data_IF_852611005520
#
_entry.id   IF_852611005520
#
_cell.length_a   1.000
_cell.length_b   1.000
_cell.length_c   1.000
_cell.angle_alpha   90.00
_cell.angle_beta   90.00
_cell.angle_gamma   90.00
#
_symmetry.space_group_name_H-M   'P 1'
#
loop_
_entity.id
_entity.type
_entity.pdbx_description
1 polymer ?
#
# COMPACT_ATOMS: atom_id res chain seq x y z
N UNK A 1 32.47 1.19 -7.81
CA UNK A 1 32.88 0.04 -6.68
C UNK A 1 32.86 0.63 -5.38
N UNK A 2 31.81 0.57 -4.47
CA UNK A 2 32.19 0.97 -2.87
C UNK A 2 32.97 0.16 -2.78
N UNK A 3 33.95 0.63 -2.48
CA UNK A 3 34.96 0.13 -1.33
C UNK A 3 34.63 -0.01 0.47
N UNK A 4 34.31 -1.45 0.41
CA UNK A 4 34.60 -1.68 2.26
C UNK A 4 35.88 -2.27 2.50
N UNK A 5 36.65 -1.25 2.93
CA UNK A 5 38.07 -1.18 4.13
C UNK A 5 37.31 -2.97 4.76
N UNK A 6 38.78 -3.66 4.98
CA UNK A 6 38.92 -4.78 5.95
C UNK A 6 38.10 -4.12 7.38
N UNK A 7 37.98 -3.24 7.44
CA UNK A 7 37.60 -2.37 9.26
C UNK A 7 36.21 -2.24 8.63
N UNK A 8 35.69 -1.90 7.98
CA UNK A 8 33.97 -1.63 7.64
C UNK A 8 33.99 -0.22 7.21
N UNK A 9 34.85 0.71 7.07
CA UNK A 9 35.19 2.00 7.02
C UNK A 9 34.89 1.62 4.94
N UNK A 10 34.39 2.93 4.39
CA UNK A 10 33.98 3.32 3.06
C UNK A 10 34.42 4.66 2.73
N UNK A 11 35.43 4.72 1.89
CA UNK A 11 35.94 6.24 0.95
C UNK A 11 35.66 6.20 -0.45
N UNK A 12 35.04 7.62 -0.38
CA UNK A 12 34.54 8.31 -1.66
C UNK A 12 35.15 8.24 -2.92
N UNK A 13 36.58 7.59 -2.92
CA UNK A 13 37.58 7.38 -4.14
C UNK A 13 37.69 5.77 -5.37
N UNK A 14 37.57 5.74 -6.63
CA UNK A 14 37.92 4.79 -6.62
C UNK A 14 38.44 5.25 -8.43
N UNK A 15 39.87 5.56 -8.82
CA UNK A 15 40.64 5.18 -9.41
C UNK A 15 39.97 3.90 -10.38
N UNK A 16 39.64 3.87 -11.44
CA UNK A 16 39.41 3.03 -12.41
C UNK A 16 40.12 3.09 -13.59
N UNK A 17 41.63 2.92 -13.84
CA UNK A 17 42.35 3.28 -14.86
C UNK A 17 42.48 5.09 -14.87
N UNK A 18 42.32 5.56 -16.01
CA UNK A 18 42.30 7.11 -16.11
C UNK A 18 41.16 7.41 -15.85
N UNK A 19 39.49 7.12 -15.56
CA UNK A 19 38.59 8.17 -15.75
C UNK A 19 38.18 7.50 -13.89
N UNK A 20 37.35 8.31 -13.85
CA UNK A 20 37.41 8.48 -12.04
C UNK A 20 35.19 8.75 -12.23
N UNK A 21 34.62 7.57 -11.46
CA UNK A 21 33.48 7.48 -11.30
C UNK A 21 33.30 7.67 -9.84
N UNK A 22 31.72 8.92 -9.81
CA UNK A 22 31.35 9.39 -8.24
C UNK A 22 30.26 8.67 -8.23
N UNK A 23 29.72 7.70 -6.75
CA UNK A 23 28.88 7.55 -6.53
C UNK A 23 27.51 8.48 -6.79
N UNK A 24 26.29 7.82 -6.68
CA UNK A 24 25.30 9.23 -6.59
C UNK A 24 25.17 9.39 -4.80
N UNK A 25 24.53 10.22 -5.50
CA UNK A 25 23.93 10.84 -3.54
C UNK A 25 22.94 9.56 -3.24
N UNK A 26 22.34 8.55 -3.97
CA UNK A 26 21.52 7.85 -3.33
C UNK A 26 21.78 6.90 -3.05
N UNK A 27 22.77 6.08 -3.87
CA UNK A 27 23.92 5.21 -3.14
C UNK A 27 24.54 5.47 -2.17
N UNK A 28 25.23 6.87 -1.18
CA UNK A 28 25.97 7.51 -0.76
C UNK A 28 24.90 7.41 0.52
N UNK A 29 23.23 8.05 0.52
CA UNK A 29 23.04 8.07 1.17
C UNK A 29 22.11 6.64 1.78
N UNK A 30 22.05 5.56 1.11
CA UNK A 30 21.69 4.44 1.06
C UNK A 30 22.67 3.89 2.02
N UNK A 31 24.04 3.67 1.90
CA UNK A 31 24.85 3.22 2.29
C UNK A 31 24.92 3.55 4.35
N UNK A 32 24.74 4.97 4.10
CA UNK A 32 24.94 5.35 5.74
C UNK A 32 23.90 5.03 6.36
N UNK A 33 22.43 5.21 5.82
CA UNK A 33 21.32 4.71 6.21
C UNK A 33 21.73 3.33 6.72
N UNK A 34 21.89 2.22 6.45
CA UNK A 34 22.05 1.10 6.95
C UNK A 34 23.76 1.13 7.66
N UNK A 35 24.44 1.96 7.48
CA UNK A 35 25.50 1.54 8.70
C UNK A 35 25.40 1.54 9.81
N UNK A 36 25.71 0.77 10.97
CA UNK A 36 25.89 0.20 12.41
C UNK A 36 26.19 1.55 13.13
N UNK A 37 26.88 2.46 13.26
CA UNK A 37 26.91 3.66 13.40
C UNK A 37 27.27 4.63 12.94
N UNK A 38 27.05 5.56 13.35
CA UNK A 38 28.08 6.99 12.89
C UNK A 38 29.56 7.13 12.46
N UNK A 39 30.46 6.32 13.27
CA UNK A 39 31.77 5.75 13.36
C UNK A 39 32.07 5.35 12.06
N UNK A 40 31.03 4.07 11.29
CA UNK A 40 31.28 3.17 10.49
C UNK A 40 31.55 3.98 9.10
N UNK A 41 30.87 5.31 9.38
CA UNK A 41 30.76 6.63 8.09
C UNK A 41 32.03 7.34 8.35
N UNK A 42 33.03 7.53 7.08
CA UNK A 42 33.95 8.30 7.03
C UNK A 42 33.54 9.66 6.89
N UNK A 43 34.04 10.88 8.04
CA UNK A 43 33.28 12.30 7.64
C UNK A 43 33.85 12.95 6.64
N UNK A 44 34.64 12.65 5.82
CA UNK A 44 34.65 13.13 4.30
C UNK A 44 33.57 13.04 3.28
N UNK A 45 32.69 11.66 3.54
CA UNK A 45 31.63 11.37 2.79
C UNK A 45 30.24 12.11 2.87
N UNK A 46 30.12 12.67 4.38
CA UNK A 46 29.49 13.57 4.93
C UNK A 46 29.37 15.12 4.09
N UNK A 47 30.25 15.58 4.71
CA UNK A 47 31.07 16.92 4.00
C UNK A 47 31.07 17.06 2.44
N UNK A 48 31.45 16.35 1.45
CA UNK A 48 31.31 15.81 0.13
C UNK A 48 29.30 16.06 -0.11
N UNK A 49 28.68 15.36 0.61
CA UNK A 49 27.16 14.83 0.05
C UNK A 49 26.51 16.49 1.15
N UNK A 50 27.00 16.88 1.69
CA UNK A 50 26.50 18.48 1.92
C UNK A 50 26.77 19.63 1.54
N UNK A 51 28.59 19.33 0.64
CA UNK A 51 28.21 19.93 -0.29
C UNK A 51 27.51 19.94 -1.58
N UNK A 52 27.08 18.82 -2.01
CA UNK A 52 26.67 18.38 -3.09
C UNK A 52 24.77 18.69 -3.19
N UNK A 53 24.44 19.03 -1.91
CA UNK A 53 23.41 19.21 -0.95
C UNK A 53 22.83 20.32 -1.20
N UNK A 54 23.89 21.69 -1.27
CA UNK A 54 23.96 22.65 -0.61
C UNK A 54 23.42 23.46 1.11
N UNK A 55 23.83 21.88 1.75
CA UNK A 55 23.96 22.12 3.67
C UNK A 55 25.54 22.59 4.02
N UNK A 56 24.78 23.81 4.76
CA UNK A 56 26.07 23.89 5.90
C UNK A 56 25.67 23.33 7.07
N UNK A 57 27.05 21.93 7.08
CA UNK A 57 27.25 21.38 8.20
C UNK A 57 27.48 21.67 9.61
N UNK A 58 28.16 23.07 9.17
CA UNK A 58 28.44 23.72 10.83
C UNK A 58 27.21 24.21 11.36
N UNK A 59 26.05 23.83 10.88
CA UNK A 59 24.81 24.71 11.76
C UNK A 59 24.34 23.22 12.58
N UNK A 60 25.01 22.03 12.36
CA UNK A 60 24.76 20.95 12.97
C UNK A 60 25.63 20.81 13.86
N UNK A 61 25.68 20.53 15.09
CA UNK A 61 26.34 20.03 16.68
C UNK A 61 26.21 18.72 16.65
N UNK A 62 25.10 18.11 16.12
CA UNK A 62 24.76 16.29 16.20
C UNK A 62 24.69 15.84 15.33
N UNK A 63 25.57 14.78 14.69
CA UNK A 63 25.33 14.02 13.34
C UNK A 63 23.86 13.46 12.93
N UNK A 64 23.39 12.99 14.14
CA UNK A 64 22.03 12.39 13.70
C UNK A 64 20.97 13.75 13.18
N UNK A 65 21.22 14.41 13.69
CA UNK A 65 20.29 16.04 12.79
C UNK A 65 20.91 16.32 11.35
N UNK A 66 22.41 15.90 11.49
CA UNK A 66 22.57 16.11 10.11
C UNK A 66 22.30 15.36 9.15
N UNK A 67 22.26 14.39 9.20
CA UNK A 67 21.83 13.14 8.65
C UNK A 67 20.39 12.96 8.24
N UNK A 68 19.70 13.20 8.85
CA UNK A 68 18.20 13.85 8.58
C UNK A 68 17.59 15.15 8.19
N UNK A 69 18.60 16.27 8.08
CA UNK A 69 18.91 16.98 6.87
C UNK A 69 19.43 16.30 5.74
N UNK A 70 20.25 15.67 5.87
CA UNK A 70 21.15 15.45 4.04
C UNK A 70 19.69 14.55 3.55
N UNK A 71 19.51 13.74 4.24
CA UNK A 71 18.20 12.31 3.36
C UNK A 71 17.05 13.62 3.38
N UNK A 72 16.26 15.03 4.32
CA UNK A 72 14.87 15.41 4.03
C UNK A 72 15.47 16.59 2.69
N UNK A 73 16.84 17.03 2.58
CA UNK A 73 17.10 17.96 1.74
C UNK A 73 17.21 17.40 0.07
N UNK A 74 17.91 16.14 -0.10
CA UNK A 74 17.87 15.01 -0.69
C UNK A 74 16.54 14.89 -1.63
N UNK A 75 15.69 14.19 -0.71
CA UNK A 75 14.24 13.91 -0.87
C UNK A 75 13.87 14.88 -1.60
N UNK A 76 13.52 15.94 -0.98
CA UNK A 76 12.74 17.33 -1.14
C UNK A 76 13.21 18.09 -2.58
N UNK A 77 14.26 17.95 -3.00
CA UNK A 77 14.99 18.12 -4.15
C UNK A 77 14.88 17.38 -5.57
N UNK A 78 15.35 16.44 -4.86
CA UNK A 78 15.32 15.17 -6.33
C UNK A 78 13.23 14.46 -6.35
N UNK A 79 12.69 14.82 -5.32
CA UNK A 79 11.27 14.58 -5.75
C UNK A 79 10.53 16.18 -6.29
N UNK A 80 10.98 17.04 -6.38
CA UNK A 80 10.23 18.15 -6.60
C UNK A 80 9.22 18.47 -5.76
N UNK A 81 9.21 18.27 -4.83
CA UNK A 81 8.23 18.39 -4.02
C UNK A 81 7.84 19.66 -3.36
N UNK A 82 6.13 19.79 -2.64
CA UNK A 82 6.28 21.54 -2.27
C UNK A 82 6.68 21.77 -1.01
N UNK A 83 6.69 22.67 -0.40
CA UNK A 83 7.93 23.07 0.56
C UNK A 83 7.21 22.72 1.77
N UNK A 84 6.13 22.58 2.36
CA UNK A 84 4.86 22.19 3.17
C UNK A 84 5.75 20.50 3.19
N UNK A 85 5.51 20.00 2.78
CA UNK A 85 6.18 18.74 2.79
C UNK A 85 7.70 18.01 3.33
N UNK A 86 8.60 19.31 3.24
CA UNK A 86 9.80 18.81 3.88
C UNK A 86 9.83 19.15 5.39
N UNK A 87 8.75 19.83 6.12
CA UNK A 87 8.77 19.70 7.76
C UNK A 87 8.33 18.26 7.95
N UNK A 88 6.97 17.58 7.27
CA UNK A 88 6.63 16.26 7.86
C UNK A 88 7.96 15.07 7.23
N UNK A 89 8.36 15.32 5.72
CA UNK A 89 9.48 14.26 6.08
C UNK A 89 10.65 14.44 6.93
N UNK A 90 11.03 15.25 7.15
CA UNK A 90 12.08 15.33 8.16
C UNK A 90 11.28 15.40 9.75
N UNK A 91 9.82 15.01 10.27
CA UNK A 91 9.58 14.86 11.23
C UNK A 91 9.43 12.78 11.15
N UNK A 92 9.25 12.12 9.85
CA UNK A 92 9.25 11.12 9.73
C UNK A 92 10.26 10.58 9.67
N UNK A 93 11.64 11.25 9.29
CA UNK A 93 12.97 10.43 9.57
C UNK A 93 13.22 10.97 11.26
N UNK A 94 12.65 12.49 11.85
CA UNK A 94 13.03 11.93 13.31
C UNK A 94 12.27 10.81 14.15
N UNK A 95 11.41 10.34 13.50
CA UNK A 95 10.81 9.30 14.04
C UNK A 95 11.27 7.71 13.69
N UNK A 96 12.15 7.75 13.17
CA UNK A 96 13.28 6.37 12.66
C UNK A 96 12.40 5.57 11.30
N UNK A 97 11.60 6.58 10.43
CA UNK A 97 11.66 6.01 9.12
C UNK A 97 12.48 5.96 8.56
N UNK A 98 12.83 4.84 8.02
CA UNK A 98 13.94 4.79 6.93
C UNK A 98 14.00 5.85 5.94
N UNK A 99 15.35 6.05 4.82
CA UNK A 99 15.37 6.71 3.45
C UNK A 99 14.57 5.51 2.34
N UNK A 100 14.36 4.80 2.55
CA UNK A 100 13.27 3.68 1.58
C UNK A 100 12.21 3.69 1.95
N UNK A 101 11.72 3.73 3.19
CA UNK A 101 9.99 4.01 2.87
C UNK A 101 9.70 5.48 3.21
N UNK A 102 10.84 6.71 3.28
CA UNK A 102 10.29 7.96 3.08
C UNK A 102 9.83 7.65 1.55
N UNK A 103 10.79 7.07 0.77
CA UNK A 103 10.81 7.26 -0.85
C UNK A 103 9.28 6.73 -1.06
N UNK A 104 8.47 5.57 -0.52
CA UNK A 104 7.34 4.86 -0.79
C UNK A 104 6.26 6.19 -1.47
N UNK A 105 6.07 7.36 -0.28
CA UNK A 105 5.10 8.30 -0.73
C UNK A 105 5.65 9.76 -1.04
N UNK A 106 6.96 9.81 -0.98
CA UNK A 106 7.89 11.01 -1.59
C UNK A 106 7.41 11.18 -2.71
N UNK A 107 6.55 11.13 -3.14
CA UNK A 107 6.71 11.77 -4.91
C UNK A 107 4.93 12.47 -5.51
N UNK A 108 5.23 13.79 -5.89
CA UNK A 108 4.43 14.52 -6.50
C UNK A 108 3.15 14.14 -6.52
N UNK A 109 3.14 13.08 -7.39
CA UNK A 109 1.44 12.47 -7.71
C UNK A 109 0.72 12.36 -6.59
N UNK A 110 0.90 11.89 -5.07
CA UNK A 110 0.47 11.40 -4.49
C UNK A 110 -0.17 12.93 -3.27
N UNK A 111 -1.54 12.93 -3.47
CA UNK A 111 -2.01 13.81 -2.83
C UNK A 111 -2.37 13.38 -1.16
N UNK A 112 -2.76 14.53 -0.19
CA UNK A 112 -2.24 14.49 0.59
C UNK A 112 -2.81 13.51 1.91
N UNK A 113 -4.09 12.79 1.73
CA UNK A 113 -4.80 11.83 2.08
C UNK A 113 -4.45 10.64 1.39
N UNK A 114 -3.33 10.24 0.27
CA UNK A 114 -3.18 9.20 -0.16
C UNK A 114 -1.50 8.98 0.35
N UNK A 115 -0.57 10.16 0.98
CA UNK A 115 0.43 10.21 2.09
C UNK A 115 0.21 9.98 3.44
N UNK A 116 -0.69 10.38 3.67
CA UNK A 116 -1.36 10.20 5.67
C UNK A 116 -1.52 8.27 5.52
N UNK A 117 -2.68 7.75 4.53
CA UNK A 117 -2.26 6.31 4.48
C UNK A 117 -1.08 5.33 4.22
N UNK A 118 0.12 6.19 3.44
CA UNK A 118 1.32 5.50 3.70
C UNK A 118 1.79 5.48 5.06
N UNK A 119 2.18 6.57 5.37
CA UNK A 119 2.79 7.35 6.48
C UNK A 119 1.80 6.35 7.56
N UNK A 120 0.79 6.02 7.69
CA UNK A 120 0.03 5.63 9.05
C UNK A 120 0.46 3.87 8.40
N UNK A 121 0.22 3.65 7.49
CA UNK A 121 0.81 2.05 7.19
C UNK A 121 2.07 1.73 8.21
N UNK A 122 3.31 2.23 7.49
CA UNK A 122 4.58 2.63 8.35
C UNK A 122 4.59 2.65 9.41
N UNK A 123 4.10 3.32 10.31
CA UNK A 123 4.12 3.60 11.68
C UNK A 123 3.29 2.93 12.79
N UNK A 124 2.04 2.24 11.98
CA UNK A 124 1.49 1.44 12.59
C UNK A 124 2.24 -0.24 12.06
N UNK A 125 3.62 -0.13 11.76
CA UNK A 125 4.40 -1.88 11.78
C UNK A 125 4.00 -2.59 10.56
N UNK A 126 3.04 -1.88 9.41
CA UNK A 126 3.06 -2.97 8.00
C UNK A 126 4.58 -2.65 7.76
N UNK A 127 4.96 -3.86 6.81
CA UNK A 127 5.86 -4.08 6.10
C UNK A 127 6.13 -3.28 4.92
N UNK A 128 7.69 -2.93 4.22
CA UNK A 128 7.61 -2.36 3.30
C UNK A 128 6.56 -3.18 1.97
N UNK A 129 6.93 -4.24 1.75
CA UNK A 129 5.85 -5.09 0.76
C UNK A 129 4.49 -4.92 1.03
N UNK A 130 4.41 -4.94 1.93
CA UNK A 130 2.32 -4.34 2.75
C UNK A 130 1.97 -3.04 1.92
N UNK A 131 2.83 -2.35 2.32
CA UNK A 131 2.50 -1.05 1.86
C UNK A 131 2.59 -0.53 0.46
N UNK A 132 3.80 -1.16 -0.31
CA UNK A 132 4.26 -1.16 -1.82
C UNK A 132 2.40 -1.46 -2.37
N UNK A 133 2.06 -2.51 -1.53
CA UNK A 133 1.01 -3.17 -2.33
C UNK A 133 -0.63 -1.90 -2.50
N UNK A 134 -0.41 -0.93 -1.71
CA UNK A 134 -1.24 0.24 -2.28
C UNK A 134 -0.84 1.67 -2.68
N UNK A 135 0.52 1.38 -1.63
CA UNK A 135 1.14 2.58 -1.89
C UNK A 135 1.66 3.32 -4.17
N UNK A 136 0.55 3.64 -4.59
CA UNK A 136 0.08 3.74 -5.93
C UNK A 136 -0.67 4.69 -6.02
N UNK A 137 -0.32 5.87 -6.98
CA UNK A 137 -0.97 6.80 -7.56
C UNK A 137 -2.94 6.73 -8.05
N UNK A 138 -2.50 5.75 -8.59
CA UNK A 138 -3.74 5.06 -9.26
C UNK A 138 -4.94 5.02 -7.84
N UNK A 139 -4.74 4.46 -6.98
CA UNK A 139 -5.58 4.23 -5.67
C UNK A 139 -6.59 5.45 -5.05
N UNK A 140 -7.37 5.94 -4.99
CA UNK A 140 -7.68 7.01 -4.11
C UNK A 140 -7.60 6.76 -2.20
N UNK A 141 -7.42 7.81 -1.49
CA UNK A 141 -7.20 7.66 -0.42
C UNK A 141 -8.27 6.72 0.55
N UNK A 142 -8.86 6.60 0.03
CA UNK A 142 -10.31 5.56 0.98
C UNK A 142 -10.04 4.62 0.15
N UNK A 143 -9.36 3.91 -0.75
CA UNK A 143 -9.25 2.50 -1.38
C UNK A 143 -8.12 2.24 -0.74
N UNK A 144 -7.13 3.07 -0.47
CA UNK A 144 -6.03 2.93 0.34
C UNK A 144 -6.16 2.54 2.25
N UNK A 145 -7.01 3.53 2.22
CA UNK A 145 -7.53 2.74 4.01
C UNK A 145 -7.81 1.52 4.33
N UNK A 146 -9.08 1.19 3.15
CA UNK A 146 -9.31 -0.09 3.36
C UNK A 146 -8.67 -0.76 3.30
N UNK A 147 -7.54 -1.24 2.34
CA UNK A 147 -6.55 -1.99 1.93
C UNK A 147 -5.54 -1.94 3.06
N UNK A 148 -5.42 -0.69 3.64
CA UNK A 148 -4.55 -0.68 4.86
C UNK A 148 -5.50 -1.27 6.06
N UNK A 149 -6.85 -1.30 6.44
CA UNK A 149 -7.69 -1.57 7.01
C UNK A 149 -7.35 -3.42 7.16
N UNK A 150 -7.69 -3.82 5.76
CA UNK A 150 -7.42 -5.56 5.91
C UNK A 150 -6.13 -5.84 6.43
N UNK A 151 -5.05 -5.01 6.38
CA UNK A 151 -4.04 -5.92 7.28
C UNK A 151 -3.59 -5.91 8.70
N UNK A 152 -4.26 -4.57 9.27
CA UNK A 152 -4.48 -3.93 10.39
C UNK A 152 -5.66 -5.53 11.23
N UNK A 153 -6.77 -5.94 10.38
CA UNK A 153 -7.62 -6.85 10.74
C UNK A 153 -7.09 -8.10 10.38
N UNK A 154 -5.78 -8.55 10.34
CA UNK A 154 -5.16 -9.91 10.01
C UNK A 154 -5.07 -10.30 8.97
N UNK A 155 -6.06 -9.92 7.62
CA UNK A 155 -5.93 -10.74 6.57
C UNK A 155 -4.35 -10.88 5.90
N UNK A 156 -3.85 -12.07 5.52
CA UNK A 156 -2.82 -12.15 4.48
C UNK A 156 -2.64 -11.06 3.26
N UNK A 157 -1.43 -11.36 3.01
CA UNK A 157 -0.52 -10.52 1.95
C UNK A 157 -2.00 -11.27 0.52
N UNK A 158 -2.06 -12.35 0.85
CA UNK A 158 -2.39 -13.04 -0.61
C UNK A 158 -4.27 -12.51 -0.62
N UNK A 159 -4.74 -12.49 0.95
CA UNK A 159 -6.11 -11.99 0.98
C UNK A 159 -6.28 -10.41 0.23
N UNK A 160 -5.40 -9.78 0.53
CA UNK A 160 -5.66 -8.54 0.70
C UNK A 160 -5.25 -8.15 -0.73
N UNK A 161 -4.44 -8.90 -1.71
CA UNK A 161 -4.17 -8.44 -3.10
C UNK A 161 -5.05 -8.99 -3.64
N UNK A 162 -6.11 -9.61 -3.40
CA UNK A 162 -7.45 -10.27 -4.15
C UNK A 162 -8.43 -8.81 -4.56
N UNK A 163 -8.12 -8.02 -4.05
CA UNK A 163 -9.11 -6.61 -3.63
C UNK A 163 -8.53 -5.75 -3.60
N UNK A 164 -7.30 -5.06 -3.56
CA UNK A 164 -6.19 -4.33 -3.70
C UNK A 164 -5.72 -4.11 -5.26
N UNK A 165 -6.93 -3.58 -5.86
CA UNK A 165 -6.86 -3.23 -7.07
C UNK A 165 -7.50 -2.06 -7.42
N UNK A 166 -7.43 -0.97 -8.33
CA UNK A 166 -7.83 0.00 -8.75
C UNK A 166 -9.26 -0.05 -9.09
N UNK A 167 -9.27 -0.65 -9.88
CA UNK A 167 -10.52 -0.39 -10.53
C UNK A 167 -11.63 -1.23 -9.93
N UNK A 168 -11.20 -1.22 -8.26
CA UNK A 168 -12.46 -1.47 -7.40
C UNK A 168 -12.98 -0.25 -6.84
N UNK A 169 -13.91 0.20 -6.89
CA UNK A 169 -14.54 1.19 -5.80
C UNK A 169 -14.12 0.92 -4.70
N UNK A 170 -14.30 2.13 -3.61
CA UNK A 170 -14.20 1.64 -2.69
C UNK A 170 -14.88 0.80 -1.52
N UNK A 171 -16.38 0.76 -1.90
CA UNK A 171 -17.66 0.09 -1.62
C UNK A 171 -17.26 -1.25 -1.81
N UNK A 172 -16.80 -1.46 -3.37
CA UNK A 172 -16.44 -2.89 -3.66
C UNK A 172 -15.75 -3.41 -3.10
N UNK A 173 -14.44 -2.88 -2.32
CA UNK A 173 -12.92 -2.62 -1.54
C UNK A 173 -13.98 -3.38 -0.09
N UNK A 174 -14.75 -2.67 0.33
CA UNK A 174 -15.22 -2.71 1.58
C UNK A 174 -15.54 -4.05 1.98
N UNK A 175 -16.80 -4.88 0.77
CA UNK A 175 -17.63 -5.45 0.48
C UNK A 175 -16.74 -6.89 0.54
N UNK A 176 -15.37 -7.33 -0.45
CA UNK A 176 -14.10 -7.97 -0.20
C UNK A 176 -13.95 -8.19 0.99
N UNK A 177 -13.27 -6.86 1.46
CA UNK A 177 -12.37 -6.94 2.42
C UNK A 177 -13.45 -7.48 3.90
N UNK A 178 -14.65 -7.69 4.12
CA UNK A 178 -15.25 -8.08 5.21
C UNK A 178 -15.98 -9.13 4.71
N UNK A 179 -16.12 -9.62 3.35
CA UNK A 179 -16.08 -11.58 3.43
C UNK A 179 -14.84 -12.12 3.81
N UNK A 180 -13.77 -11.75 3.40
CA UNK A 180 -12.23 -12.50 3.69
C UNK A 180 -12.14 -12.30 5.39
N UNK A 181 -12.61 -11.04 6.16
CA UNK A 181 -12.17 -10.77 8.06
C UNK A 181 -13.61 -11.60 8.26
N UNK A 182 -14.94 -12.08 7.36
CA UNK A 182 -16.11 -12.84 8.01
C UNK A 182 -15.75 -14.07 7.90
N UNK A 183 -14.72 -14.37 7.55
CA UNK A 183 -14.15 -15.76 6.99
C UNK A 183 -14.37 -16.75 5.65
N UNK A 184 -14.88 -16.02 5.19
CA UNK A 184 -15.40 -16.92 3.42
C UNK A 184 -13.89 -17.29 2.91
N UNK A 185 -13.57 -18.16 1.85
CA UNK A 185 -12.99 -18.96 1.27
C UNK A 185 -12.26 -17.38 0.47
N UNK A 186 -11.17 -18.28 0.20
CA UNK A 186 -10.57 -17.54 -1.44
C UNK A 186 -11.55 -17.83 -2.69
N UNK A 187 -11.95 -19.02 -2.77
CA UNK A 187 -13.41 -19.14 -3.86
C UNK A 187 -14.12 -18.25 -3.88
N UNK A 188 -15.21 -18.51 -2.55
CA UNK A 188 -16.15 -17.66 -2.08
C UNK A 188 -16.11 -16.22 -2.70
N UNK A 189 -14.80 -15.63 -2.38
CA UNK A 189 -14.68 -14.52 -2.47
C UNK A 189 -14.33 -14.14 -4.13
N UNK A 190 -13.35 -14.62 -4.69
CA UNK A 190 -13.45 -14.78 -6.06
C UNK A 190 -14.73 -14.66 -7.03
N UNK A 191 -15.73 -15.58 -6.51
CA UNK A 191 -17.17 -15.32 -7.46
C UNK A 191 -17.40 -14.26 -7.70
N UNK A 192 -17.46 -13.12 -6.27
CA UNK A 192 -18.16 -11.82 -6.85
C UNK A 192 -17.35 -10.61 -6.72
N UNK A 193 -16.17 -10.80 -5.91
CA UNK A 193 -14.62 -9.93 -6.32
C UNK A 193 -14.35 -9.43 -7.48
N UNK A 194 -15.31 -9.10 -8.36
CA UNK A 194 -15.48 -8.86 -9.92
C UNK A 194 -16.09 -7.25 -10.52
N UNK A 195 -15.00 -6.59 -10.85
CA UNK A 195 -15.86 -5.05 -10.90
C UNK A 195 -16.86 -4.64 -11.40
N UNK A 196 -17.51 -5.81 -12.21
CA UNK A 196 -18.71 -5.54 -13.29
C UNK A 196 -19.88 -5.96 -12.04
N UNK A 197 -19.71 -6.82 -10.69
CA UNK A 197 -20.91 -6.45 -9.93
C UNK A 197 -20.60 -5.05 -9.33
N UNK A 198 -21.99 -4.41 -8.90
CA UNK A 198 -22.20 -3.47 -7.82
C UNK A 198 -22.00 -3.68 -6.73
N UNK A 199 -22.09 -2.60 -5.63
CA UNK A 199 -21.69 -2.61 -4.59
C UNK A 199 -22.61 -3.54 -3.86
N UNK A 200 -24.01 -3.36 -3.84
CA UNK A 200 -25.42 -3.78 -3.61
C UNK A 200 -25.55 -5.53 -4.15
N UNK A 201 -24.85 -5.92 -4.96
CA UNK A 201 -25.10 -7.61 -5.58
C UNK A 201 -23.84 -8.05 -4.91
N UNK A 202 -22.44 -7.47 -4.68
CA UNK A 202 -21.44 -8.18 -3.71
C UNK A 202 -22.12 -8.38 -2.66
N UNK A 203 -22.85 -7.43 -1.86
CA UNK A 203 -23.54 -7.47 -0.42
C UNK A 203 -24.60 -9.00 -0.50
N UNK A 204 -25.22 -8.77 -1.24
CA UNK A 204 -25.86 -9.81 -1.60
C UNK A 204 -25.41 -11.43 -1.42
N UNK A 205 -24.47 -11.38 -2.82
CA UNK A 205 -23.38 -12.45 -2.91
C UNK A 205 -22.93 -13.15 -1.28
N UNK A 206 -22.26 -12.55 -1.23
CA UNK A 206 -21.64 -12.03 0.31
C UNK A 206 -22.26 -13.08 1.49
N UNK A 207 -23.62 -12.35 1.80
CA UNK A 207 -24.75 -12.46 2.46
C UNK A 207 -25.49 -14.06 2.53
N UNK A 208 -25.16 -14.28 1.22
CA UNK A 208 -25.49 -15.56 0.98
C UNK A 208 -24.82 -16.66 1.52
N UNK A 209 -23.75 -16.58 1.09
CA UNK A 209 -22.24 -17.37 1.53
C UNK A 209 -22.13 -17.31 3.57
N UNK A 210 -22.23 -15.95 4.07
CA UNK A 210 -21.58 -16.04 5.29
C UNK A 210 -23.81 -16.53 6.35
N UNK A 211 -24.65 -16.79 5.15
CA UNK A 211 -26.00 -17.52 5.62
C UNK A 211 -25.96 -18.96 5.67
N UNK A 212 -24.32 -19.56 4.70
CA UNK A 212 -24.80 -20.90 4.80
C UNK A 212 -25.16 -21.73 3.52
N UNK A 213 -25.54 -20.97 2.76
CA UNK A 213 -25.67 -21.17 1.03
C UNK A 213 -24.45 -22.05 0.52
N UNK A 214 -24.56 -22.97 0.22
CA UNK A 214 -23.59 -23.48 -1.05
C UNK A 214 -22.34 -22.84 -1.62
N UNK A 215 -21.34 -23.47 -2.66
CA UNK A 215 -21.40 -22.69 -3.69
C UNK A 215 -22.02 -22.80 -4.96
N UNK A 216 -22.27 -23.65 -4.94
CA UNK A 216 -23.42 -23.78 -6.43
C UNK A 216 -24.77 -23.61 -6.09
N UNK A 217 -25.41 -23.29 -4.66
CA UNK A 217 -26.21 -22.11 -5.13
C UNK A 217 -26.26 -20.77 -5.07
N UNK A 218 -25.03 -20.07 -4.45
CA UNK A 218 -24.58 -18.82 -4.67
C UNK A 218 -24.59 -19.01 -6.49
N UNK A 219 -23.64 -19.64 -6.81
CA UNK A 219 -23.10 -19.35 -8.42
C UNK A 219 -24.59 -19.31 -9.13
N UNK A 220 -25.68 -19.92 -8.82
CA UNK A 220 -26.85 -19.68 -9.55
C UNK A 220 -27.22 -18.29 -9.96
N UNK A 221 -27.55 -17.30 -8.93
CA UNK A 221 -27.90 -15.94 -8.49
C UNK A 221 -26.73 -14.58 -8.79
N UNK A 222 -25.20 -15.74 -8.25
CA UNK A 222 -24.34 -14.74 -8.72
C UNK A 222 -23.68 -14.01 -10.00
N UNK A 223 -24.63 -13.50 -10.90
CA UNK A 223 -24.64 -13.08 -12.11
C UNK A 223 -25.00 -11.69 -12.17
N UNK A 224 -24.28 -10.83 -12.86
CA UNK A 224 -24.35 -9.24 -13.05
C UNK A 224 -25.77 -8.80 -13.66
N UNK A 225 -26.13 -9.60 -14.25
CA UNK A 225 -27.01 -9.70 -14.89
C UNK A 225 -28.61 -9.31 -14.27
N UNK A 226 -28.76 -9.95 -12.59
CA UNK A 226 -29.26 -10.11 -12.30
C UNK A 226 -29.44 -8.74 -10.93
N UNK A 227 -30.23 -7.71 -10.98
CA UNK A 227 -30.35 -6.51 -10.40
C UNK A 227 -30.30 -6.77 -8.58
N UNK A 228 -29.46 -6.01 -7.88
CA UNK A 228 -29.85 -6.33 -5.99
C UNK A 228 -31.28 -6.78 -5.40
N UNK A 229 -32.41 -5.93 -5.81
CA UNK A 229 -33.52 -6.73 -5.38
C UNK A 229 -33.95 -8.35 -6.03
N UNK A 230 -33.41 -8.58 -7.16
CA UNK A 230 -33.78 -9.62 -7.65
C UNK A 230 -32.61 -11.03 -7.34
N UNK A 231 -31.62 -10.55 -6.90
CA UNK A 231 -30.61 -11.35 -6.27
C UNK A 231 -30.80 -11.57 -4.79
N UNK A 232 -31.39 -10.39 -4.11
CA UNK A 232 -31.58 -10.45 -2.33
C UNK A 232 -32.90 -11.50 -2.32
N UNK A 233 -34.05 -11.51 -3.19
CA UNK A 233 -34.88 -12.48 -3.50
C UNK A 233 -34.80 -13.38 -3.26
N UNK A 234 -33.90 -13.86 -4.47
CA UNK A 234 -33.23 -15.33 -4.77
C UNK A 234 -32.68 -15.92 -3.57
N UNK A 235 -31.65 -15.01 -3.26
CA UNK A 235 -30.92 -15.31 -2.02
C UNK A 235 -31.58 -15.95 -0.42
N UNK A 236 -32.65 -15.25 -0.76
CA UNK A 236 -33.59 -15.27 0.60
C UNK A 236 -34.48 -16.27 0.73
N UNK A 237 -35.23 -17.11 -0.73
CA UNK A 237 -35.67 -18.14 -0.85
C UNK A 237 -34.85 -19.25 -1.23
N UNK A 238 -34.00 -19.40 -1.45
CA UNK A 238 -32.58 -20.00 -1.21
C UNK A 238 -32.00 -20.68 0.49
N UNK A 239 -32.55 -19.30 0.76
CA UNK A 239 -32.09 -19.89 2.40
C UNK A 239 -33.47 -20.51 3.00
N UNK A 240 -34.56 -20.20 2.64
CA UNK A 240 -35.84 -20.52 3.27
C UNK A 240 -35.94 -22.31 2.56
N UNK A 241 -34.88 -22.67 2.20
CA UNK A 241 -35.07 -23.93 1.57
C UNK A 241 -35.54 -24.59 0.45
N UNK A 242 -35.60 -23.68 -0.56
CA UNK A 242 -36.40 -23.60 -1.89
C UNK A 242 -35.11 -23.61 -2.83
N UNK A 243 -35.68 -24.79 -4.06
CA UNK A 243 -34.70 -25.16 -4.78
C UNK A 243 -34.53 -23.87 -6.24
N UNK A 244 -33.54 -23.74 -6.66
CA UNK A 244 -33.53 -22.56 -7.85
C UNK A 244 -34.83 -22.49 -8.85
N UNK A 245 -35.21 -24.28 -8.95
CA UNK A 245 -36.52 -23.97 -10.02
C UNK A 245 -37.36 -23.45 -9.75
N UNK A 246 -37.89 -23.79 -8.08
CA UNK A 246 -39.06 -22.94 -7.74
C UNK A 246 -39.14 -21.67 -7.91
N UNK A 247 -37.71 -20.96 -7.49
CA UNK A 247 -37.66 -19.87 -6.76
C UNK A 247 -37.91 -18.81 -8.30
N UNK A 248 -37.13 -19.54 -9.60
CA UNK A 248 -37.59 -18.70 -11.18
C UNK A 248 -38.57 -18.43 -11.70
N UNK A 249 -39.17 -19.77 -10.96
CA UNK A 249 -40.98 -20.07 -11.51
C UNK A 249 -41.92 -18.71 -10.86
N UNK A 250 -41.74 -18.87 -9.43
CA UNK A 250 -42.38 -17.68 -8.69
C UNK A 250 -41.88 -16.19 -9.22
N UNK A 251 -40.87 -15.74 -9.67
CA UNK A 251 -40.34 -14.66 -9.90
C UNK A 251 -40.97 -14.41 -11.38
N UNK A 252 -40.80 -15.48 -12.09
CA UNK A 252 -41.82 -15.10 -13.47
C UNK A 252 -43.24 -15.37 -13.40
N UNK A 253 -43.88 -16.06 -12.45
CA UNK A 253 -44.91 -15.58 -12.19
C UNK A 253 -45.91 -13.85 -11.95
N UNK A 254 -44.73 -13.71 -10.89
CA UNK A 254 -45.21 -12.31 -10.47
C UNK A 254 -44.68 -11.04 -11.58
N UNK A 255 -43.79 -11.73 -12.69
CA UNK A 255 -43.78 -10.58 -13.50
C UNK A 255 -44.40 -10.12 -14.70
N UNK A 256 -45.27 -11.56 -14.45
CA UNK A 256 -46.44 -11.72 -15.76
C UNK A 256 -48.31 -11.19 -15.27
N UNK A 257 -48.08 -10.76 -13.99
CA UNK A 257 -49.67 -10.28 -13.14
C UNK A 257 -49.34 -9.02 -13.10
#
# INVERSE_FOLDING_TARGET
MIYKHEDGTINTFYQKGETVEYPSDEEVIKYIDNADSWDAVDNEVYEELCERLGIDSSEFDDPDSLFIEIQTQFIYNKCNLECWRRGEIREDFENGLTFEQVKLYAKPEFEYGQIINIRRGLEGGLSKEQVQLYAKPEFKYWQMEEIRAGFYNGLTFEQVELYAKPEFKYWQIINIRRGLEGGLSKEQVQLYAKPEFEYWQMEEIRAGFQNGLTFEQVELYAKPEFECLQMDQIRRELEDGLTFEKVMAQISEQSNG
#
